data_IF_747313890371
#
_entry.id   IF_747313890371
#
_cell.length_a   1.000
_cell.length_b   1.000
_cell.length_c   1.000
_cell.angle_alpha   90.00
_cell.angle_beta   90.00
_cell.angle_gamma   90.00
#
_symmetry.space_group_name_H-M   'P 1'
#
loop_
_entity.id
_entity.type
_entity.pdbx_description
1 polymer ?
#
# COMPACT_ATOMS: atom_id res chain seq x y z
N UNK A 1 9.89 -3.18 14.21
CA UNK A 1 9.36 -4.18 13.29
C UNK A 1 9.97 -4.01 12.06
N UNK A 2 11.13 -5.02 11.27
CA UNK A 2 11.68 -4.72 9.92
C UNK A 2 10.37 -5.25 9.19
N UNK A 3 10.39 -4.18 7.71
CA UNK A 3 9.62 -4.58 6.97
C UNK A 3 9.89 -6.09 5.94
N UNK A 4 8.87 -6.63 5.64
CA UNK A 4 8.86 -8.02 4.86
C UNK A 4 8.63 -7.25 3.26
N UNK A 5 9.54 -7.41 2.57
CA UNK A 5 9.69 -7.41 1.12
C UNK A 5 8.94 -8.05 0.34
N UNK A 6 8.38 -7.69 -0.97
CA UNK A 6 7.14 -8.83 -1.79
C UNK A 6 7.96 -10.31 -1.54
N UNK A 7 9.38 -10.43 -1.57
CA UNK A 7 9.55 -11.71 -1.73
C UNK A 7 9.51 -12.16 0.05
N UNK A 8 9.79 -11.59 1.37
CA UNK A 8 9.25 -11.95 2.53
C UNK A 8 7.97 -12.40 2.67
N UNK A 9 6.69 -11.60 1.61
CA UNK A 9 5.18 -11.76 1.83
C UNK A 9 5.38 -13.05 1.32
N UNK A 10 5.51 -13.50 -0.04
CA UNK A 10 6.02 -15.13 -0.61
C UNK A 10 6.51 -15.57 0.61
N UNK A 11 7.24 -15.90 1.05
CA UNK A 11 7.70 -16.80 1.85
C UNK A 11 7.41 -16.69 3.28
N UNK A 12 6.21 -15.78 3.75
CA UNK A 12 5.72 -16.38 5.07
C UNK A 12 4.35 -16.73 4.19
N UNK A 13 3.83 -16.86 3.26
CA UNK A 13 2.23 -17.05 2.37
C UNK A 13 2.87 -18.72 2.36
N UNK A 14 4.29 -19.00 1.64
CA UNK A 14 4.92 -20.14 1.66
C UNK A 14 4.61 -21.17 2.84
N UNK A 15 5.30 -20.53 3.87
CA UNK A 15 5.49 -21.35 5.52
C UNK A 15 4.31 -21.65 5.97
N UNK A 16 3.35 -20.33 6.04
CA UNK A 16 1.68 -21.02 6.58
C UNK A 16 1.16 -21.96 6.03
N UNK A 17 1.27 -21.89 4.42
CA UNK A 17 0.72 -22.60 3.83
C UNK A 17 1.32 -24.36 3.40
N UNK A 18 2.74 -24.49 4.09
CA UNK A 18 3.26 -25.71 4.13
C UNK A 18 3.11 -26.04 5.86
N UNK A 19 2.72 -24.88 6.90
CA UNK A 19 2.48 -25.32 7.89
C UNK A 19 1.02 -25.86 8.02
N UNK A 20 -0.11 -25.83 7.33
CA UNK A 20 -1.72 -26.11 7.25
C UNK A 20 -1.29 -27.60 6.85
N UNK A 21 -0.41 -27.75 5.91
CA UNK A 21 -0.70 -28.77 5.27
C UNK A 21 0.38 -30.23 6.11
N UNK A 22 1.25 -29.87 6.95
CA UNK A 22 1.49 -30.21 7.96
C UNK A 22 0.49 -31.06 8.86
N UNK A 23 -0.10 -29.78 9.34
CA UNK A 23 -1.52 -30.15 10.36
C UNK A 23 -2.34 -30.88 10.11
N UNK A 24 -3.05 -31.26 8.67
CA UNK A 24 -4.17 -32.13 8.13
C UNK A 24 -3.30 -33.06 7.94
N UNK A 25 -2.33 -33.63 8.07
CA UNK A 25 -1.16 -34.67 8.30
C UNK A 25 -1.27 -35.28 9.44
N UNK A 26 -0.90 -34.67 10.26
CA UNK A 26 -0.78 -34.65 11.47
C UNK A 26 -2.00 -35.04 12.13
N UNK A 27 -3.49 -34.72 11.56
CA UNK A 27 -4.60 -34.99 12.02
C UNK A 27 -5.14 -36.00 11.35
N UNK A 28 -4.53 -36.50 10.31
CA UNK A 28 -5.90 -37.14 9.12
C UNK A 28 -4.81 -38.63 9.08
N UNK A 29 -3.41 -38.00 9.00
CA UNK A 29 -2.33 -39.48 8.97
C UNK A 29 -1.12 -39.39 9.79
N UNK A 30 -1.50 -39.74 10.84
CA UNK A 30 -0.66 -39.88 12.14
C UNK A 30 0.46 -41.00 11.83
N UNK A 31 0.52 -42.23 10.79
CA UNK A 31 1.91 -42.63 10.40
C UNK A 31 2.35 -42.43 8.94
N UNK A 32 2.11 -40.80 8.43
CA UNK A 32 3.18 -40.51 7.51
C UNK A 32 4.02 -39.48 8.05
N UNK A 33 5.05 -39.16 6.98
CA UNK A 33 5.58 -37.83 7.47
C UNK A 33 5.26 -37.07 7.02
N UNK A 34 5.36 -35.75 8.08
CA UNK A 34 4.76 -34.69 7.97
C UNK A 34 5.39 -33.79 6.49
N UNK A 35 6.11 -33.70 5.69
CA UNK A 35 6.31 -33.23 5.16
C UNK A 35 5.42 -33.67 3.76
N UNK A 36 5.02 -34.47 3.46
CA UNK A 36 4.17 -35.17 2.74
C UNK A 36 2.65 -33.73 2.57
N UNK A 37 2.63 -33.62 3.49
CA UNK A 37 1.04 -33.10 3.58
C UNK A 37 1.74 -31.48 3.35
N UNK A 38 3.11 -31.23 3.68
CA UNK A 38 3.09 -29.44 3.15
C UNK A 38 3.27 -29.51 2.09
N UNK A 39 3.87 -30.37 1.07
CA UNK A 39 3.98 -30.74 -0.32
C UNK A 39 3.05 -30.39 -1.08
N UNK A 40 2.00 -31.09 -0.43
CA UNK A 40 0.51 -31.03 -1.20
C UNK A 40 -0.16 -29.51 -0.71
N UNK A 41 -0.14 -28.87 0.45
CA UNK A 41 -0.37 -27.84 0.32
C UNK A 41 0.02 -26.89 -0.46
N UNK A 42 1.68 -26.59 -0.30
CA UNK A 42 2.01 -25.96 -0.87
C UNK A 42 1.96 -26.06 -2.72
N UNK A 43 1.34 -27.22 -3.18
CA UNK A 43 1.02 -27.55 -4.60
C UNK A 43 -0.19 -26.92 -5.42
N UNK A 44 -1.06 -27.03 -4.04
CA UNK A 44 -2.40 -26.94 -3.73
C UNK A 44 -2.96 -25.46 -4.24
N UNK A 45 -2.33 -24.95 -2.58
CA UNK A 45 -2.40 -23.39 -2.42
C UNK A 45 -1.78 -22.47 -3.67
N UNK A 46 -0.60 -22.79 -3.58
CA UNK A 46 0.13 -21.37 -4.49
C UNK A 46 -0.17 -21.09 -5.86
N UNK A 47 -0.51 -21.88 -6.59
CA UNK A 47 -1.25 -21.90 -7.99
C UNK A 47 -2.64 -20.54 -7.59
N UNK A 48 -3.55 -20.80 -6.61
CA UNK A 48 -4.40 -20.02 -6.22
C UNK A 48 -4.05 -18.87 -6.29
N UNK A 49 -3.28 -18.68 -5.34
CA UNK A 49 -2.59 -17.73 -4.54
C UNK A 49 -1.90 -16.59 -5.75
N UNK A 50 -1.45 -17.07 -6.77
CA UNK A 50 -0.70 -16.63 -7.83
C UNK A 50 -1.59 -16.11 -8.96
N UNK A 51 -2.55 -17.15 -9.05
CA UNK A 51 -3.61 -16.30 -9.49
C UNK A 51 -4.15 -15.31 -9.27
N UNK A 52 -5.52 -15.12 -7.76
CA UNK A 52 -5.63 -13.96 -7.16
C UNK A 52 -4.33 -12.73 -7.04
N UNK A 53 -3.09 -13.16 -7.27
CA UNK A 53 -1.94 -12.08 -7.33
C UNK A 53 -2.37 -11.29 -8.68
N UNK A 54 -2.78 -12.28 -9.66
CA UNK A 54 -2.32 -11.16 -10.96
C UNK A 54 -1.26 -12.07 -11.81
N UNK A 55 -0.34 -12.92 -10.93
CA UNK A 55 1.01 -13.05 -11.46
C UNK A 55 0.47 -15.01 -12.35
N UNK A 56 0.01 -15.19 -12.38
CA UNK A 56 -0.93 -16.45 -13.01
C UNK A 56 -2.13 -15.77 -14.03
N UNK A 57 -2.44 -16.40 -15.17
CA UNK A 57 -3.18 -16.29 -16.30
C UNK A 57 -3.97 -14.66 -15.99
N UNK A 58 -3.20 -13.58 -15.93
CA UNK A 58 -3.58 -12.21 -15.62
C UNK A 58 -5.17 -11.63 -16.76
N UNK A 59 -4.36 -11.93 -18.44
CA UNK A 59 -5.37 -11.78 -18.91
C UNK A 59 -6.91 -12.24 -18.66
N UNK A 60 -7.12 -13.80 -18.21
CA UNK A 60 -7.87 -14.63 -17.79
C UNK A 60 -8.86 -13.81 -16.62
N UNK A 61 -7.76 -13.35 -15.31
CA UNK A 61 -8.33 -12.60 -14.52
C UNK A 61 -9.11 -11.69 -14.67
N UNK A 62 -8.76 -10.64 -15.66
CA UNK A 62 -9.23 -9.75 -16.03
C UNK A 62 -10.44 -9.62 -16.69
N UNK A 63 -10.48 -10.99 -17.68
CA UNK A 63 -11.96 -11.03 -18.01
C UNK A 63 -12.92 -11.60 -16.99
N UNK A 64 -12.70 -12.57 -16.32
CA UNK A 64 -13.75 -12.42 -15.39
C UNK A 64 -14.15 -11.63 -14.27
N UNK A 65 -13.43 -10.97 -14.18
CA UNK A 65 -13.65 -9.53 -13.23
C UNK A 65 -14.80 -8.59 -14.22
N UNK A 66 -14.70 -9.15 -15.11
CA UNK A 66 -16.01 -8.02 -16.06
C UNK A 66 -17.24 -8.97 -16.04
N UNK A 67 -17.52 -10.35 -15.76
CA UNK A 67 -19.03 -10.33 -15.26
C UNK A 67 -19.70 -10.46 -13.83
N UNK A 68 -21.20 -10.62 -14.36
CA UNK A 68 -21.93 -10.22 -13.17
C UNK A 68 -21.65 -10.97 -12.04
N UNK A 69 -21.94 -10.38 -10.76
CA UNK A 69 -21.41 -11.55 -9.80
C UNK A 69 -21.54 -12.82 -9.09
N UNK A 70 -22.94 -13.24 -9.98
CA UNK A 70 -22.90 -14.75 -9.42
C UNK A 70 -21.73 -15.67 -10.74
N UNK A 71 -22.03 -15.06 -11.68
CA UNK A 71 -21.00 -15.75 -13.22
C UNK A 71 -19.51 -15.73 -12.46
N UNK A 72 -19.04 -14.50 -12.10
CA UNK A 72 -17.72 -14.10 -11.36
C UNK A 72 -17.57 -15.53 -10.70
N UNK A 73 -18.35 -15.53 -9.31
CA UNK A 73 -18.10 -16.71 -7.81
C UNK A 73 -18.21 -18.26 -8.42
N UNK A 74 -18.76 -18.62 -9.57
CA UNK A 74 -18.93 -19.65 -10.05
C UNK A 74 -17.60 -19.92 -10.74
N UNK A 75 -17.71 -18.76 -11.62
CA UNK A 75 -16.08 -19.09 -12.69
C UNK A 75 -15.11 -18.97 -11.19
N UNK A 76 -14.97 -18.86 -10.88
CA UNK A 76 -13.94 -18.52 -9.36
C UNK A 76 -13.56 -19.77 -8.94
N UNK A 77 -15.15 -20.45 -8.51
CA UNK A 77 -14.45 -21.77 -7.54
C UNK A 77 -14.37 -22.56 -8.81
N UNK A 78 -14.80 -23.28 -9.91
CA UNK A 78 -14.30 -23.93 -11.23
C UNK A 78 -12.72 -23.58 -11.68
N UNK A 79 -12.34 -22.63 -11.75
CA UNK A 79 -10.86 -22.10 -11.52
C UNK A 79 -10.21 -22.76 -10.37
N UNK A 80 -10.58 -22.89 -9.17
CA UNK A 80 -9.43 -23.18 -7.89
C UNK A 80 -9.74 -24.95 -8.05
N UNK A 81 -11.37 -24.97 -8.02
CA UNK A 81 -11.15 -26.82 -8.60
C UNK A 81 -9.86 -27.47 -9.29
N UNK A 82 -10.00 -27.04 -10.70
CA UNK A 82 -9.40 -26.98 -11.58
C UNK A 82 -7.75 -26.74 -11.36
N UNK A 83 -7.18 -25.71 -10.48
CA UNK A 83 -5.84 -25.26 -10.28
C UNK A 83 -5.47 -26.42 -8.83
N UNK A 84 -6.55 -26.55 -8.24
CA UNK A 84 -6.25 -28.06 -7.29
C UNK A 84 -6.28 -28.85 -7.32
N UNK A 85 -6.80 -29.86 -8.26
CA UNK A 85 -7.01 -30.80 -9.03
C UNK A 85 -5.65 -31.14 -9.90
N UNK A 86 -5.17 -29.82 -10.47
CA UNK A 86 -3.92 -29.98 -11.16
C UNK A 86 -2.68 -30.18 -10.22
N UNK A 87 -2.25 -28.96 -9.37
CA UNK A 87 -1.66 -28.86 -8.24
C UNK A 87 -1.48 -30.36 -7.09
N UNK A 88 -2.42 -31.15 -6.74
CA UNK A 88 -3.11 -32.37 -6.56
C UNK A 88 -1.89 -33.47 -7.11
N UNK A 89 -2.35 -33.61 -8.48
CA UNK A 89 -1.83 -34.34 -9.35
C UNK A 89 -0.74 -34.47 -9.23
N UNK A 90 0.20 -32.98 -10.08
CA UNK A 90 1.70 -32.36 -10.05
C UNK A 90 2.28 -32.70 -8.44
N UNK A 91 1.93 -32.86 -7.48
CA UNK A 91 2.32 -33.32 -6.23
C UNK A 91 2.28 -34.64 -5.79
N UNK A 92 1.70 -35.46 -6.18
CA UNK A 92 1.09 -36.97 -5.54
C UNK A 92 2.13 -37.55 -6.80
N UNK A 93 2.42 -37.55 -8.22
CA UNK A 93 3.39 -37.66 -9.11
C UNK A 93 4.55 -37.70 -9.06
N UNK A 94 4.96 -35.97 -8.15
CA UNK A 94 6.76 -35.87 -7.40
C UNK A 94 7.18 -36.38 -6.36
N UNK A 95 5.62 -36.72 -5.66
CA UNK A 95 5.90 -37.78 -4.59
C UNK A 95 6.37 -39.07 -5.04
N UNK A 96 5.39 -39.89 -5.74
CA UNK A 96 5.77 -41.06 -6.29
C UNK A 96 7.21 -41.19 -6.70
N UNK A 97 7.68 -40.53 -7.74
CA UNK A 97 8.68 -39.95 -8.47
C UNK A 97 10.03 -40.32 -7.44
N UNK A 98 9.68 -39.77 -6.37
CA UNK A 98 10.76 -39.26 -5.27
C UNK A 98 10.61 -40.73 -4.97
N UNK A 99 9.60 -41.34 -4.71
CA UNK A 99 9.45 -43.03 -3.82
C UNK A 99 9.03 -42.85 -2.23
N UNK A 100 8.91 -41.30 -1.96
CA UNK A 100 8.04 -41.02 -0.39
C UNK A 100 6.41 -41.77 -0.73
N UNK A 101 5.46 -41.67 -1.50
CA UNK A 101 4.53 -42.46 -1.79
C UNK A 101 4.27 -43.59 -2.35
N UNK A 102 3.58 -44.92 -1.79
CA UNK A 102 3.33 -45.93 -2.74
C UNK A 102 1.80 -45.94 -3.10
N UNK A 103 1.13 -45.84 -4.06
CA UNK A 103 -0.01 -45.87 -4.01
C UNK A 103 -0.51 -47.59 -4.64
N UNK A 104 -1.88 -47.54 -4.35
CA UNK A 104 -2.16 -48.55 -5.03
C UNK A 104 -2.77 -48.75 -6.08
N UNK A 105 -3.08 -47.23 -6.57
CA UNK A 105 -3.46 -47.21 -8.03
C UNK A 105 -2.95 -46.11 -8.53
N UNK A 106 -2.78 -45.72 -9.64
CA UNK A 106 -2.60 -44.67 -9.98
C UNK A 106 -3.19 -43.36 -10.51
N UNK A 107 -4.63 -43.71 -10.59
CA UNK A 107 -5.81 -42.73 -9.83
C UNK A 107 -5.57 -41.96 -9.01
N UNK A 108 -5.02 -42.72 -7.46
CA UNK A 108 -5.22 -41.85 -6.36
C UNK A 108 -4.27 -40.79 -6.03
N UNK A 109 -2.96 -41.27 -6.95
CA UNK A 109 -2.07 -39.96 -6.77
C UNK A 109 -2.42 -38.66 -7.76
N UNK A 110 -3.50 -38.53 -8.39
CA UNK A 110 -3.88 -37.89 -9.28
C UNK A 110 -5.43 -37.10 -8.86
N UNK A 111 -6.70 -37.92 -8.76
CA UNK A 111 -7.78 -37.72 -7.72
C UNK A 111 -7.67 -37.25 -6.81
N UNK A 112 -7.88 -35.66 -6.31
CA UNK A 112 -8.04 -35.22 -5.18
C UNK A 112 -9.02 -36.05 -4.35
N UNK A 113 -9.21 -36.37 -3.01
CA UNK A 113 -10.10 -37.22 -2.56
C UNK A 113 -10.74 -35.39 -2.25
N UNK A 114 -12.08 -35.69 -1.81
CA UNK A 114 -12.76 -34.26 -1.28
C UNK A 114 -12.64 -34.16 0.02
N UNK A 115 -12.44 -34.60 0.98
CA UNK A 115 -12.01 -34.50 1.99
C UNK A 115 -10.66 -33.79 2.23
N UNK A 116 -9.74 -34.08 1.09
CA UNK A 116 -8.64 -33.18 0.93
C UNK A 116 -9.08 -31.44 0.16
N UNK A 117 -10.22 -32.20 -0.62
CA UNK A 117 -10.91 -30.75 -1.59
C UNK A 117 -11.29 -29.86 -0.62
N UNK A 118 -12.13 -29.97 0.62
CA UNK A 118 -12.97 -29.45 1.71
C UNK A 118 -11.65 -28.67 2.10
N UNK A 119 -10.52 -29.25 2.53
CA UNK A 119 -9.74 -28.80 3.60
C UNK A 119 -9.07 -27.86 2.63
N UNK A 120 -8.71 -28.14 1.85
CA UNK A 120 -7.73 -27.05 1.17
C UNK A 120 -8.52 -25.95 0.42
N UNK A 121 -9.78 -26.20 0.29
CA UNK A 121 -10.86 -24.55 0.01
C UNK A 121 -10.82 -23.83 0.94
N UNK A 122 -11.28 -24.36 2.30
CA UNK A 122 -11.22 -24.14 3.77
C UNK A 122 -10.22 -22.88 3.76
N UNK A 123 -8.40 -23.72 3.59
CA UNK A 123 -7.56 -22.99 4.07
C UNK A 123 -7.22 -22.04 3.44
N UNK A 124 -7.69 -21.78 1.78
CA UNK A 124 -7.08 -21.35 0.61
C UNK A 124 -7.98 -20.00 0.85
N UNK A 125 -9.39 -20.26 1.08
CA UNK A 125 -10.63 -19.03 1.27
C UNK A 125 -10.24 -18.09 2.00
N UNK A 126 -9.84 -18.94 3.58
CA UNK A 126 -9.37 -18.14 4.73
C UNK A 126 -8.07 -17.34 4.24
N UNK A 127 -7.01 -17.60 3.80
CA UNK A 127 -5.93 -17.18 3.19
C UNK A 127 -5.90 -16.02 2.42
N UNK A 128 -6.81 -16.25 1.53
CA UNK A 128 -7.15 -15.01 0.20
C UNK A 128 -8.05 -14.07 1.39
N UNK A 129 -8.79 -14.47 1.93
CA UNK A 129 -9.75 -13.35 2.68
C UNK A 129 -8.43 -12.50 3.79
N UNK A 130 -7.95 -13.36 5.03
CA UNK A 130 -6.62 -12.52 5.44
C UNK A 130 -6.01 -11.78 4.62
N UNK A 131 -5.55 -11.88 3.10
CA UNK A 131 -4.92 -11.19 2.39
C UNK A 131 -5.30 -10.00 1.80
N UNK A 132 -6.72 -10.04 1.57
CA UNK A 132 -7.95 -9.11 0.82
C UNK A 132 -8.38 -8.22 2.37
N UNK A 133 -8.57 -8.55 3.47
CA UNK A 133 -8.41 -7.41 4.43
C UNK A 133 -7.21 -6.40 4.64
N UNK A 134 -6.11 -7.50 4.72
CA UNK A 134 -4.78 -6.75 5.25
C UNK A 134 -4.38 -5.53 3.95
N UNK A 135 -5.07 -6.01 2.41
CA UNK A 135 -4.74 -4.71 1.53
C UNK A 135 -5.73 -3.75 1.44
N UNK A 136 -6.96 -4.06 2.14
CA UNK A 136 -7.83 -3.09 2.52
C UNK A 136 -7.75 -1.87 3.39
N UNK A 137 -7.46 -2.64 4.60
CA UNK A 137 -6.67 -1.89 5.50
C UNK A 137 -5.30 -1.18 5.72
N UNK A 138 -4.75 -1.73 4.80
CA UNK A 138 -3.04 -1.44 4.97
C UNK A 138 -2.42 -2.46 5.74
N UNK A 139 -1.26 -3.06 5.80
CA UNK A 139 -0.43 -4.11 6.35
C UNK A 139 -0.24 -3.38 7.91
N UNK A 140 -0.14 -2.00 8.12
CA UNK A 140 0.61 -1.61 9.61
C UNK A 140 -0.65 -1.56 10.52
N UNK A 141 -1.82 -0.89 9.70
CA UNK A 141 -3.12 -0.57 10.42
C UNK A 141 -3.92 -2.25 10.52
N UNK A 142 -4.23 -3.07 9.73
CA UNK A 142 -4.27 -4.49 9.97
C UNK A 142 -3.53 -5.34 11.25
N UNK A 143 -2.22 -5.28 11.24
CA UNK A 143 -1.62 -5.51 12.38
C UNK A 143 -1.69 -4.95 13.43
N UNK A 144 -1.50 -4.07 13.58
CA UNK A 144 -2.13 -2.91 14.57
C UNK A 144 -3.46 -3.29 15.38
N UNK A 145 -4.36 -3.69 14.53
CA UNK A 145 -6.00 -3.78 14.88
C UNK A 145 -5.94 -5.34 15.69
N UNK A 146 -5.02 -6.12 15.21
CA UNK A 146 -5.03 -7.40 14.98
C UNK A 146 -4.36 -7.23 16.69
N UNK A 147 -3.03 -7.26 16.79
CA UNK A 147 -2.89 -6.96 18.24
C UNK A 147 -3.24 -5.79 19.22
N UNK A 148 -4.45 -5.41 19.16
CA UNK A 148 -5.12 -4.29 19.75
C UNK A 148 -4.27 -3.28 20.61
N UNK A 149 -3.49 -2.97 19.38
CA UNK A 149 -2.36 -1.95 19.93
C UNK A 149 -2.96 -0.90 20.18
N UNK A 150 -3.63 0.21 19.83
CA UNK A 150 -4.85 0.97 19.46
C UNK A 150 -6.11 1.32 20.38
N UNK A 151 -6.30 0.40 20.69
CA UNK A 151 -7.39 -0.12 21.67
C UNK A 151 -7.37 1.17 22.81
N UNK A 152 -6.24 1.37 23.65
CA UNK A 152 -6.45 2.44 24.33
C UNK A 152 -5.26 3.72 23.62
N UNK A 153 -5.20 4.80 24.01
CA UNK A 153 -4.89 5.90 23.38
C UNK A 153 -3.23 5.77 23.81
N UNK A 154 -2.63 5.85 22.59
CA UNK A 154 -1.03 5.54 22.58
C UNK A 154 -0.22 7.08 22.53
N UNK A 155 0.25 7.44 22.79
CA UNK A 155 1.58 8.93 22.42
C UNK A 155 2.78 8.10 21.75
N UNK A 156 2.92 9.06 20.18
CA UNK A 156 4.03 8.12 19.36
C UNK A 156 4.36 9.69 18.71
N UNK A 157 5.57 9.73 18.61
CA UNK A 157 6.08 11.06 17.54
C UNK A 157 5.98 10.32 15.83
N UNK A 158 5.27 11.07 15.11
CA UNK A 158 5.07 11.09 13.76
C UNK A 158 5.59 11.93 12.70
N UNK A 159 5.92 11.83 11.80
CA UNK A 159 5.72 13.08 10.46
C UNK A 159 4.36 12.83 9.88
N UNK A 160 3.74 13.98 9.65
CA UNK A 160 2.77 13.90 8.28
C UNK A 160 3.48 14.34 7.23
N UNK A 161 2.47 13.88 6.11
CA UNK A 161 2.95 14.62 5.05
C UNK A 161 1.59 15.15 4.13
N UNK A 162 1.02 15.87 4.20
CA UNK A 162 -0.08 16.95 3.22
C UNK A 162 0.29 16.96 1.88
N UNK A 163 -0.07 16.21 0.92
CA UNK A 163 -0.24 16.62 -0.33
C UNK A 163 -1.66 17.19 -1.14
N UNK A 164 -1.72 18.14 -2.02
CA UNK A 164 -2.72 18.50 -2.51
C UNK A 164 -1.83 18.45 -3.94
N UNK A 165 -3.85 18.72 -4.68
CA UNK A 165 -3.18 19.04 -6.26
C UNK A 165 -4.08 19.94 -6.21
N UNK A 166 -2.86 20.75 -6.99
CA UNK A 166 -2.93 22.32 -7.61
C UNK A 166 -3.90 22.19 -8.99
N UNK A 167 -5.02 23.35 -8.84
CA UNK A 167 -6.28 23.94 -9.19
C UNK A 167 -6.97 22.08 -9.87
N UNK A 168 -7.35 21.76 -8.89
CA UNK A 168 -8.21 20.64 -8.78
C UNK A 168 -9.66 21.20 -9.37
N UNK A 169 -9.79 21.68 -8.69
CA UNK A 169 -11.40 22.63 -8.70
C UNK A 169 -11.63 22.83 -10.34
N UNK A 170 -10.51 23.80 -10.45
CA UNK A 170 -10.37 24.19 -12.43
C UNK A 170 -10.69 23.26 -13.19
N UNK A 171 -9.95 22.15 -12.89
CA UNK A 171 -9.71 20.73 -13.67
C UNK A 171 -11.57 19.82 -13.72
N UNK A 172 -11.78 20.16 -12.83
CA UNK A 172 -13.04 19.46 -12.46
C UNK A 172 -14.46 20.33 -13.18
N UNK A 173 -14.02 21.58 -13.24
CA UNK A 173 -15.28 22.56 -13.88
C UNK A 173 -15.33 22.48 -15.10
N UNK A 174 -13.54 22.33 -15.64
CA UNK A 174 -13.25 22.22 -17.45
C UNK A 174 -13.69 20.82 -17.85
N UNK A 175 -13.80 20.04 -16.84
CA UNK A 175 -13.28 18.38 -17.57
C UNK A 175 -14.60 17.64 -17.08
N UNK A 176 -15.75 17.80 -16.22
CA UNK A 176 -16.48 17.08 -15.51
C UNK A 176 -15.94 16.23 -13.87
N UNK A 177 -16.54 15.82 -13.04
CA UNK A 177 -16.09 15.32 -12.16
C UNK A 177 -15.84 13.79 -12.25
N UNK A 178 -16.49 13.04 -13.57
CA UNK A 178 -16.26 11.53 -13.85
C UNK A 178 -14.30 11.86 -14.35
N UNK A 179 -13.94 12.97 -14.77
CA UNK A 179 -12.77 13.00 -15.42
C UNK A 179 -12.20 13.37 -14.36
N UNK A 180 -12.32 14.33 -13.48
CA UNK A 180 -11.50 14.85 -12.63
C UNK A 180 -11.48 13.76 -11.34
N UNK A 181 -12.25 12.73 -11.25
CA UNK A 181 -12.00 11.23 -10.00
C UNK A 181 -11.44 10.20 -11.14
N UNK A 182 -11.44 10.43 -12.45
CA UNK A 182 -10.00 9.54 -12.75
C UNK A 182 -8.51 9.85 -12.63
N UNK A 183 -8.23 11.46 -13.04
CA UNK A 183 -7.21 12.03 -13.09
C UNK A 183 -6.97 11.79 -10.97
N UNK A 184 -7.34 11.90 -10.46
CA UNK A 184 -7.10 12.01 -8.67
C UNK A 184 -6.81 10.38 -8.69
N UNK A 185 -7.48 9.07 -9.18
CA UNK A 185 -7.38 7.88 -9.13
C UNK A 185 -6.42 7.46 -9.61
N UNK A 186 -5.60 8.44 -10.65
CA UNK A 186 -4.12 7.90 -11.39
C UNK A 186 -3.04 8.25 -10.95
N UNK A 187 -3.15 9.76 -9.89
CA UNK A 187 -2.65 10.58 -9.29
C UNK A 187 -1.86 9.63 -7.96
N UNK A 188 -3.18 9.33 -7.44
CA UNK A 188 -2.92 8.70 -6.56
C UNK A 188 -2.20 7.23 -6.47
N UNK A 189 -2.83 6.29 -7.31
CA UNK A 189 -1.70 5.35 -7.80
C UNK A 189 -0.43 5.51 -8.00
N UNK A 190 -0.13 6.63 -8.43
CA UNK A 190 1.69 7.32 -8.25
C UNK A 190 2.26 6.75 -7.27
N UNK A 191 1.26 7.45 -5.96
CA UNK A 191 1.86 7.69 -4.67
C UNK A 191 2.34 6.36 -4.14
N UNK A 192 1.56 5.31 -4.54
CA UNK A 192 1.71 4.00 -3.73
C UNK A 192 3.35 3.78 -3.50
N UNK A 193 3.85 3.43 -4.44
CA UNK A 193 5.46 2.88 -4.90
C UNK A 193 6.54 3.69 -4.20
N UNK A 194 6.52 5.01 -4.62
CA UNK A 194 7.29 6.03 -3.62
C UNK A 194 7.19 5.63 -1.96
N UNK A 195 5.61 6.05 -1.70
CA UNK A 195 5.08 5.69 -0.22
C UNK A 195 5.68 4.19 0.37
N UNK A 196 5.28 3.51 -0.63
CA UNK A 196 5.72 1.81 -0.15
C UNK A 196 7.73 1.90 0.38
N UNK A 197 8.00 2.66 -1.08
CA UNK A 197 9.49 2.41 -0.89
C UNK A 197 10.53 3.34 0.08
N UNK A 198 9.65 4.16 0.73
CA UNK A 198 10.09 4.95 1.54
C UNK A 198 9.16 5.12 3.48
N UNK A 199 8.78 3.35 2.93
CA UNK A 199 8.34 2.85 4.47
C UNK A 199 7.14 4.01 4.86
N UNK A 200 6.63 4.74 4.24
CA UNK A 200 5.14 5.71 4.77
C UNK A 200 4.00 5.02 4.25
N UNK A 201 2.96 5.58 5.07
CA UNK A 201 2.02 4.96 4.78
C UNK A 201 0.81 5.96 4.76
N UNK A 202 -0.11 5.66 3.46
CA UNK A 202 -0.58 6.73 3.13
C UNK A 202 -1.99 6.37 3.58
N UNK A 203 -2.33 7.32 4.72
CA UNK A 203 -3.43 7.16 6.34
C UNK A 203 -4.79 7.70 5.55
N UNK A 204 -4.97 8.31 4.79
CA UNK A 204 -6.27 9.06 3.63
C UNK A 204 -5.93 9.19 2.90
N UNK A 205 -7.36 9.86 1.90
CA UNK A 205 -7.70 10.61 0.74
C UNK A 205 -8.62 11.31 1.38
N UNK A 206 -8.42 13.24 1.18
CA UNK A 206 -9.39 13.51 1.67
C UNK A 206 -9.69 14.49 0.53
N UNK A 207 -10.52 14.08 -0.84
CA UNK A 207 -11.25 15.34 -1.71
C UNK A 207 -9.41 14.93 -2.41
N UNK A 208 -8.85 16.00 -3.03
CA UNK A 208 -8.13 16.14 -3.81
C UNK A 208 -6.53 15.83 -3.03
N UNK A 209 -6.50 15.53 -2.29
CA UNK A 209 -5.51 15.83 -1.00
C UNK A 209 -5.18 14.26 -0.67
N UNK A 210 -4.01 13.96 -0.29
CA UNK A 210 -3.47 12.50 0.40
C UNK A 210 -2.47 13.00 1.53
N UNK A 211 -2.96 12.28 2.40
CA UNK A 211 -2.14 12.30 3.75
C UNK A 211 -1.62 10.95 3.98
N UNK A 212 -0.28 11.09 4.42
CA UNK A 212 0.94 9.96 4.42
C UNK A 212 1.81 9.95 5.66
N UNK A 213 2.01 9.15 6.33
CA UNK A 213 2.27 9.32 7.64
C UNK A 213 3.79 8.21 8.14
N UNK A 214 4.63 8.57 8.58
CA UNK A 214 5.30 7.47 9.14
C UNK A 214 5.88 7.96 11.04
N UNK A 215 5.93 6.77 11.43
CA UNK A 215 6.44 7.41 12.90
C UNK A 215 8.31 8.26 12.47
N UNK A 216 8.34 9.06 13.51
CA UNK A 216 9.11 9.66 13.27
C UNK A 216 10.64 9.41 12.61
N UNK A 217 11.22 8.29 14.22
CA UNK A 217 12.50 8.02 13.77
C UNK A 217 12.81 7.66 12.26
N UNK A 218 11.56 7.01 11.68
CA UNK A 218 11.33 6.10 10.29
C UNK A 218 11.06 7.25 8.92
N UNK A 219 10.63 8.24 9.20
CA UNK A 219 10.55 8.84 8.50
C UNK A 219 11.78 10.22 7.99
N UNK A 220 12.60 10.64 9.56
CA UNK A 220 13.90 11.20 9.19
C UNK A 220 14.90 10.78 8.98
N UNK A 221 14.44 9.14 9.23
CA UNK A 221 15.98 7.97 8.54
C UNK A 221 16.72 8.01 7.05
N UNK A 222 17.35 8.55 6.55
CA UNK A 222 17.94 8.74 5.15
C UNK A 222 16.94 9.98 4.86
N UNK A 223 16.44 10.69 5.33
CA UNK A 223 15.40 12.04 5.08
C UNK A 223 13.94 11.20 4.02
N UNK A 224 13.86 9.95 4.83
CA UNK A 224 13.16 9.64 3.76
C UNK A 224 11.17 9.55 3.25
N UNK A 225 10.51 10.92 4.61
CA UNK A 225 9.60 11.53 4.07
C UNK A 225 10.12 12.91 2.97
N UNK A 226 11.12 12.97 3.07
CA UNK A 226 11.20 14.01 1.91
C UNK A 226 11.63 13.40 0.75
N UNK A 227 12.57 11.97 0.33
CA UNK A 227 12.43 11.86 -0.59
C UNK A 227 11.26 10.72 -1.35
N UNK A 228 10.62 10.51 -1.08
CA UNK A 228 9.14 10.31 -1.15
C UNK A 228 8.38 11.29 -1.63
N UNK A 229 8.73 12.98 -1.23
CA UNK A 229 7.82 13.71 -1.95
C UNK A 229 8.07 13.65 -3.74
N UNK A 230 10.04 13.81 -3.39
CA UNK A 230 10.33 14.18 -4.42
C UNK A 230 10.76 13.08 -5.79
N UNK A 231 10.47 11.72 -5.54
CA UNK A 231 10.34 10.32 -6.39
C UNK A 231 8.76 10.26 -6.44
N UNK A 232 7.92 10.99 -6.54
CA UNK A 232 6.37 11.09 -6.38
C UNK A 232 6.45 12.23 -7.49
N UNK A 233 7.27 13.19 -7.80
CA UNK A 233 7.31 14.55 -8.83
C UNK A 233 7.99 13.82 -9.64
N UNK A 234 9.05 13.35 -9.40
CA UNK A 234 10.27 12.41 -10.33
C UNK A 234 9.19 11.16 -11.03
N UNK A 235 8.04 10.43 -10.59
CA UNK A 235 7.45 9.72 -11.28
C UNK A 235 6.94 10.13 -12.50
N UNK A 236 6.07 11.78 -11.71
CA UNK A 236 4.62 12.10 -12.74
C UNK A 236 5.64 12.76 -14.07
N UNK A 237 6.90 13.45 -13.38
CA UNK A 237 7.43 14.44 -14.95
C UNK A 237 8.33 13.69 -15.75
N UNK A 238 8.58 12.52 -15.16
CA UNK A 238 8.69 10.79 -15.89
C UNK A 238 7.87 10.29 -17.23
N UNK A 239 6.40 10.36 -16.73
CA UNK A 239 5.07 10.45 -17.15
C UNK A 239 4.63 11.44 -17.40
N UNK A 240 5.04 12.64 -17.97
CA UNK A 240 4.62 14.15 -18.25
C UNK A 240 3.78 14.11 -19.35
N UNK A 241 4.32 13.14 -20.31
CA UNK A 241 3.75 12.61 -21.94
C UNK A 241 2.18 12.06 -21.69
N UNK A 242 2.77 11.17 -20.84
CA UNK A 242 0.94 10.00 -20.84
C UNK A 242 -0.07 11.11 -20.13
N UNK A 243 0.45 11.98 -18.38
CA UNK A 243 -0.63 12.89 -18.60
C UNK A 243 -1.05 13.81 -19.49
N UNK A 244 -0.14 14.60 -19.99
CA UNK A 244 -0.72 15.33 -21.06
C UNK A 244 -1.65 14.73 -22.24
N UNK A 245 -1.34 13.18 -22.56
CA UNK A 245 -2.17 12.47 -23.38
C UNK A 245 -3.99 12.34 -23.13
N UNK A 246 -3.65 11.70 -21.54
CA UNK A 246 -4.95 11.70 -20.95
C UNK A 246 -5.74 12.51 -20.32
N UNK A 247 -5.27 13.56 -20.36
CA UNK A 247 -5.86 14.27 -18.90
C UNK A 247 -5.63 16.21 -19.80
N UNK A 248 -4.56 16.43 -20.77
CA UNK A 248 -4.66 17.70 -21.53
C UNK A 248 -3.61 18.22 -20.18
N UNK A 249 -3.38 17.93 -19.29
CA UNK A 249 -2.58 18.40 -18.37
C UNK A 249 -1.39 17.88 -17.59
N UNK A 250 0.07 17.72 -17.05
CA UNK A 250 0.67 17.57 -16.07
C UNK A 250 0.14 17.78 -14.75
N UNK A 251 -0.11 16.66 -13.67
CA UNK A 251 -0.21 17.21 -12.53
C UNK A 251 0.61 17.84 -12.06
N UNK A 252 0.25 19.14 -11.10
CA UNK A 252 1.33 19.93 -10.07
C UNK A 252 0.90 19.69 -8.29
N UNK A 253 1.57 18.90 -7.49
CA UNK A 253 1.43 19.07 -6.31
C UNK A 253 1.51 20.00 -5.39
N UNK A 254 1.13 20.29 -4.08
CA UNK A 254 1.37 20.83 -3.17
C UNK A 254 2.14 20.69 -1.81
N UNK A 255 3.12 20.15 -1.24
CA UNK A 255 3.40 19.21 -0.12
C UNK A 255 3.80 19.84 0.76
N UNK A 256 3.49 19.40 2.28
CA UNK A 256 3.83 19.89 3.13
C UNK A 256 4.21 19.32 4.60
N UNK A 257 5.25 19.18 5.13
CA UNK A 257 5.77 18.38 5.76
C UNK A 257 5.95 18.66 7.23
N UNK A 258 5.32 18.51 8.32
CA UNK A 258 5.93 18.86 9.49
C UNK A 258 5.67 17.07 10.44
N UNK A 259 6.33 17.44 11.80
CA UNK A 259 6.46 15.90 12.73
C UNK A 259 6.53 16.32 13.80
N UNK A 260 6.27 15.61 15.18
CA UNK A 260 6.07 16.17 16.53
C UNK A 260 4.88 15.11 17.26
N UNK A 261 4.78 15.31 18.46
CA UNK A 261 3.99 14.16 19.15
C UNK A 261 2.52 14.25 19.04
N UNK A 262 2.09 13.18 18.93
CA UNK A 262 0.94 13.11 18.80
C UNK A 262 -0.02 11.64 19.60
N UNK A 263 -1.18 11.62 19.99
CA UNK A 263 -2.28 10.96 20.25
C UNK A 263 -3.05 9.84 19.07
N UNK A 264 -2.58 8.63 18.83
CA UNK A 264 -2.72 7.70 17.61
C UNK A 264 -3.58 6.45 19.09
N UNK A 265 -5.00 6.84 18.50
CA UNK A 265 -6.64 5.61 19.21
C UNK A 265 -6.94 5.23 18.11
N UNK A 266 -7.84 3.99 18.31
CA UNK A 266 -8.78 3.47 17.21
C UNK A 266 -10.03 4.03 17.65
N UNK A 267 -10.57 4.87 17.24
CA UNK A 267 -11.90 5.61 17.16
C UNK A 267 -13.06 4.46 16.00
N UNK A 268 -14.19 4.91 16.66
CA UNK A 268 -15.18 4.28 15.88
C UNK A 268 -16.39 3.74 16.64
N UNK A 269 -17.44 3.80 16.32
CA UNK A 269 -18.35 2.38 16.71
C UNK A 269 -19.16 1.22 15.79
N UNK A 270 -19.50 2.14 14.87
CA UNK A 270 -19.79 1.12 14.01
C UNK A 270 -18.77 0.96 12.45
N UNK A 271 -17.48 1.92 12.39
CA UNK A 271 -16.90 1.93 11.50
C UNK A 271 -15.22 2.51 12.60
N UNK A 272 -14.52 1.30 12.56
CA UNK A 272 -13.31 1.42 12.93
C UNK A 272 -12.11 1.66 12.51
N UNK A 273 -11.54 2.95 12.87
CA UNK A 273 -10.31 3.60 12.24
C UNK A 273 -9.09 4.02 13.11
N UNK A 274 -8.25 3.79 12.54
CA UNK A 274 -6.80 4.14 13.58
C UNK A 274 -6.86 5.90 12.96
N UNK A 275 -7.35 6.86 14.47
CA UNK A 275 -6.97 8.40 14.68
C UNK A 275 -5.80 8.73 14.47
N UNK A 276 -4.94 10.02 14.33
CA UNK A 276 -4.28 10.79 14.96
C UNK A 276 -4.59 12.19 15.37
N UNK A 277 -4.72 12.40 16.37
CA UNK A 277 -4.59 13.32 17.43
C UNK A 277 -3.54 14.71 18.14
N UNK A 278 -3.51 15.53 17.82
CA UNK A 278 -2.55 16.46 18.21
C UNK A 278 -2.43 17.74 17.20
N UNK A 279 -1.69 18.74 17.72
CA UNK A 279 -1.77 19.94 17.09
C UNK A 279 -0.69 19.31 15.73
N UNK A 280 0.34 18.59 16.00
CA UNK A 280 1.29 18.22 14.36
C UNK A 280 0.36 18.26 13.37
N UNK A 281 -0.78 17.09 13.15
CA UNK A 281 -1.85 16.92 12.32
C UNK A 281 -2.04 18.47 11.84
N UNK A 282 -2.94 19.20 12.34
CA UNK A 282 -2.91 20.68 12.57
C UNK A 282 -2.17 21.62 11.87
N UNK A 283 -1.36 21.92 12.28
CA UNK A 283 0.08 22.50 11.96
C UNK A 283 0.48 21.84 10.37
N UNK A 284 0.42 20.85 9.85
CA UNK A 284 0.45 19.69 9.20
C UNK A 284 0.04 20.45 7.84
N UNK A 285 -1.68 20.14 8.10
CA UNK A 285 -3.05 20.55 7.13
C UNK A 285 -2.17 22.03 6.65
N UNK A 286 -1.58 23.29 7.90
CA UNK A 286 -1.71 24.57 7.78
C UNK A 286 -0.89 25.04 7.31
N UNK A 287 0.30 24.37 6.97
CA UNK A 287 1.57 24.48 6.56
C UNK A 287 1.40 24.13 4.84
N UNK A 288 0.45 22.89 4.89
CA UNK A 288 0.14 23.05 3.16
C UNK A 288 -0.75 24.37 2.60
N UNK A 289 -1.41 24.88 3.47
CA UNK A 289 -2.41 25.90 2.98
C UNK A 289 -1.23 27.08 2.48
N UNK A 290 -0.08 27.24 3.93
CA UNK A 290 0.82 28.13 2.95
C UNK A 290 1.94 27.61 1.94
N UNK A 291 1.64 27.01 1.37
CA UNK A 291 2.25 26.67 -0.20
C UNK A 291 1.76 28.00 -1.05
N UNK A 292 0.09 27.94 -0.82
CA UNK A 292 -0.22 28.89 -1.59
C UNK A 292 0.36 30.11 -2.09
N UNK A 293 -0.15 30.52 -0.48
CA UNK A 293 0.96 31.73 0.18
C UNK A 293 2.26 32.62 -0.17
N UNK A 294 3.13 31.68 -0.23
CA UNK A 294 4.59 31.32 -0.41
C UNK A 294 4.62 31.01 -1.45
N UNK A 295 3.94 30.81 -2.17
CA UNK A 295 4.04 30.40 -3.84
C UNK A 295 5.11 29.10 -3.88
N UNK A 296 5.00 28.50 -2.97
CA UNK A 296 6.02 26.85 -2.83
C UNK A 296 5.58 25.72 -3.37
N UNK A 297 5.64 25.10 -3.65
CA UNK A 297 5.08 23.36 -4.09
C UNK A 297 5.81 22.55 -2.71
N UNK A 298 7.05 22.73 -1.83
CA UNK A 298 7.08 21.58 -1.28
C UNK A 298 7.56 22.84 0.14
N UNK A 299 6.81 22.71 1.03
CA UNK A 299 7.39 23.19 2.35
C UNK A 299 7.41 22.10 3.65
N UNK A 300 8.05 22.72 4.60
CA UNK A 300 8.91 22.00 5.67
C UNK A 300 8.67 22.49 6.84
N UNK A 301 8.57 22.27 8.02
CA UNK A 301 8.42 22.84 9.31
C UNK A 301 10.10 23.40 9.46
N UNK A 302 10.38 23.90 10.06
CA UNK A 302 12.43 24.36 10.39
C UNK A 302 12.36 23.35 11.49
N UNK A 303 10.85 22.83 12.76
CA UNK A 303 11.52 22.06 13.53
C UNK A 303 11.84 20.34 13.03
N UNK A 304 11.24 19.91 12.04
CA UNK A 304 11.07 18.83 11.17
C UNK A 304 12.42 18.82 10.35
N UNK A 305 12.53 20.14 9.90
CA UNK A 305 13.82 20.51 9.04
C UNK A 305 14.78 19.66 9.66
N UNK A 306 15.17 20.18 10.85
CA UNK A 306 16.30 20.19 12.04
C UNK A 306 16.29 18.23 12.79
N UNK A 307 15.64 17.91 12.69
CA UNK A 307 15.71 16.45 12.98
C UNK A 307 16.11 15.82 11.95
N UNK A 308 16.24 16.10 10.83
CA UNK A 308 17.12 15.17 9.56
C UNK A 308 18.02 15.81 9.08
N UNK A 309 19.47 15.34 8.62
CA UNK A 309 20.13 16.06 7.08
C UNK A 309 19.31 15.57 5.84
N UNK A 310 19.26 16.63 5.01
CA UNK A 310 19.13 17.00 3.42
C UNK A 310 20.54 15.90 3.06
N UNK A 311 19.78 14.97 2.09
CA UNK A 311 20.55 15.01 0.81
C UNK A 311 21.13 15.79 -0.34
N UNK A 312 22.16 15.87 -0.70
CA UNK A 312 23.17 16.69 -1.46
C UNK A 312 22.34 17.65 -2.67
N UNK A 313 21.60 16.71 -3.41
CA UNK A 313 20.56 17.14 -4.20
C UNK A 313 19.27 17.89 -3.82
N UNK A 314 18.96 17.79 -2.47
CA UNK A 314 17.80 18.70 -1.95
C UNK A 314 18.28 19.70 -1.53
N UNK A 315 17.87 21.36 -1.54
CA UNK A 315 18.12 22.49 -1.35
C UNK A 315 16.84 23.00 -0.47
N UNK A 316 17.22 23.62 0.63
CA UNK A 316 16.17 23.57 1.44
C UNK A 316 16.87 25.58 1.80
N UNK A 317 15.54 26.60 1.46
CA UNK A 317 15.45 27.80 1.51
C UNK A 317 14.70 28.21 2.78
N UNK A 318 15.02 28.72 3.55
CA UNK A 318 14.70 29.53 5.04
C UNK A 318 13.74 30.51 4.48
N UNK A 319 12.35 30.47 4.95
CA UNK A 319 11.15 31.61 4.74
C UNK A 319 11.19 32.65 6.03
N UNK A 320 11.66 32.18 7.29
CA UNK A 320 11.18 32.69 7.83
C UNK A 320 9.91 31.72 8.90
N UNK A 321 9.61 32.86 9.67
CA UNK A 321 8.71 32.28 10.65
C UNK A 321 7.41 32.84 10.82
N UNK A 322 6.25 32.20 10.72
CA UNK A 322 4.84 32.68 9.50
C UNK A 322 3.95 32.13 10.90
N UNK A 323 3.06 33.55 10.94
CA UNK A 323 1.57 33.06 11.71
C UNK A 323 0.93 32.08 11.01
N UNK A 324 0.45 31.03 12.26
CA UNK A 324 -0.51 30.28 11.42
C UNK A 324 -2.17 30.60 12.19
N UNK A 325 -2.95 30.41 12.07
CA UNK A 325 -4.40 30.36 12.27
C UNK A 325 -4.36 29.74 13.50
N UNK A 326 -4.78 30.28 14.83
CA UNK A 326 -5.46 29.26 15.77
C UNK A 326 -4.44 28.23 16.37
N UNK A 327 -2.63 28.86 16.52
CA UNK A 327 -1.61 28.62 16.56
C UNK A 327 -1.23 29.82 17.63
N UNK A 328 -1.30 29.95 18.59
CA UNK A 328 -0.61 31.39 19.30
C UNK A 328 1.26 31.51 19.23
N UNK A 329 1.78 30.53 18.29
CA UNK A 329 2.88 30.77 18.02
C UNK A 329 3.09 30.05 16.88
N UNK A 330 4.50 31.22 16.36
CA UNK A 330 4.75 31.42 15.00
C UNK A 330 5.34 30.12 14.37
N UNK A 331 5.29 29.63 13.17
CA UNK A 331 6.03 28.39 12.62
C UNK A 331 6.93 28.94 11.88
N UNK A 332 8.22 28.68 11.98
CA UNK A 332 9.26 28.35 11.47
C UNK A 332 9.09 27.70 10.13
N UNK A 333 9.05 27.85 8.68
CA UNK A 333 8.76 27.50 7.44
C UNK A 333 10.23 27.45 6.78
N UNK A 334 10.40 26.69 5.97
CA UNK A 334 11.72 26.41 4.83
C UNK A 334 10.55 25.87 3.97
N UNK A 335 11.03 26.17 2.40
CA UNK A 335 10.85 25.20 1.24
C UNK A 335 12.18 24.75 0.97
N UNK A 336 11.68 23.43 0.37
CA UNK A 336 12.44 22.52 -0.37
C UNK A 336 12.42 22.28 -2.00
N UNK A 337 13.92 22.31 -2.40
CA UNK A 337 13.36 21.96 -3.78
C UNK A 337 14.95 20.61 -4.27
N UNK A 338 14.25 20.09 -5.65
CA UNK A 338 15.45 18.85 -5.80
C UNK A 338 16.09 19.47 -7.19
N UNK A 339 17.55 19.54 -7.04
CA UNK A 339 18.19 19.87 -8.27
C UNK A 339 17.70 18.86 -9.71
N UNK A 340 17.55 17.51 -9.60
CA UNK A 340 17.16 16.62 -10.03
C UNK A 340 15.62 17.25 -10.75
N UNK A 341 14.85 17.54 -9.83
CA UNK A 341 13.20 17.58 -10.55
C UNK A 341 13.45 19.22 -10.91
N UNK A 342 13.78 19.54 -12.46
CA UNK A 342 13.62 20.70 -13.02
C UNK A 342 12.35 21.35 -13.14
N UNK A 343 11.30 20.79 -13.10
CA UNK A 343 9.94 21.42 -13.72
C UNK A 343 8.98 21.55 -12.49
N UNK A 344 9.33 22.54 -11.91
CA UNK A 344 7.89 22.86 -11.00
C UNK A 344 8.09 24.31 -10.00
N UNK A 345 9.57 24.63 -9.77
CA UNK A 345 9.99 25.85 -8.86
C UNK A 345 10.01 26.83 -9.76
N UNK A 346 9.78 27.42 -11.04
CA UNK A 346 9.48 28.94 -10.86
C UNK A 346 8.31 29.27 -10.72
N UNK A 347 8.46 30.92 -10.45
CA UNK A 347 7.42 31.34 -9.84
C UNK A 347 7.13 32.00 -11.37
N UNK A 348 5.39 31.84 -11.48
CA UNK A 348 4.21 32.67 -12.62
C UNK A 348 5.34 33.95 -12.55
N UNK A 349 6.22 34.25 -13.37
CA UNK A 349 6.68 35.80 -13.45
C UNK A 349 5.51 36.26 -14.37
N UNK A 350 4.54 37.01 -13.78
CA UNK A 350 4.19 37.84 -14.10
C UNK A 350 3.62 38.81 -15.13
N UNK A 351 3.86 38.57 -16.40
CA UNK A 351 4.38 39.52 -17.17
C UNK A 351 3.84 40.83 -17.36
N UNK A 352 3.19 41.58 -16.42
CA UNK A 352 2.99 42.87 -16.68
C UNK A 352 3.56 43.88 -18.43
N UNK A 353 2.68 43.72 -19.18
CA UNK A 353 3.22 44.41 -20.47
C UNK A 353 1.79 44.84 -20.58
#
# INVERSE_FOLDING_TARGET
MREISPTQNWILITIVLAASGVIYDLMFYSNQTPIIGAIFALFIGMPILAFERKVLFRALYRRIQKLPTFAFIITELLIYEILMSIGFACAGLLLWWLGMVKPVSLLDLVIMPFEVFLYALAVCTMLIFVLRVRELLGREVFLSMLISRYRNPVREERVFLFIDLVDSTAFAEKHGDLRAQQLLSSLFATFAEPVRRHKGMINDYVGDAAIITWPLARGVKDARCVRCIFDILADIDANAAGWRKNYGQVPKLRAALHGGEIITAEIGVDHHKISYFGDTVNTTARLETLCRSLNRSVLISSELARRMKFPDDISCEDLGTHAVKGRGQALGVMALSSRAVTVLNTPAVILHG
#
